data_IF_583381487482
#
_entry.id   IF_583381487482
#
_cell.length_a   1.000
_cell.length_b   1.000
_cell.length_c   1.000
_cell.angle_alpha   90.00
_cell.angle_beta   90.00
_cell.angle_gamma   90.00
#
_symmetry.space_group_name_H-M   'P 1'
#
loop_
_entity.id
_entity.type
_entity.pdbx_description
1 polymer ?
#
# COMPACT_ATOMS: atom_id res chain seq x y z
N UNK A 1 23.61 32.44 12.44
CA UNK A 1 23.60 32.24 11.06
C UNK A 1 25.15 31.62 11.44
N UNK A 2 25.20 30.08 10.37
CA UNK A 2 26.37 29.54 10.50
C UNK A 2 27.12 30.63 9.42
N UNK A 3 28.15 30.90 8.97
CA UNK A 3 29.08 31.68 8.70
C UNK A 3 29.53 30.14 7.57
N UNK A 4 28.84 29.99 5.99
CA UNK A 4 29.55 28.91 5.32
C UNK A 4 30.34 29.79 4.38
N UNK A 5 31.95 29.40 4.58
CA UNK A 5 32.91 29.70 3.39
C UNK A 5 32.85 28.41 2.60
N UNK A 6 33.03 28.64 1.05
CA UNK A 6 32.78 27.86 -0.18
C UNK A 6 34.12 27.42 0.29
N UNK A 7 34.76 26.12 -0.41
CA UNK A 7 35.82 26.12 -0.79
C UNK A 7 36.48 26.92 -2.22
N UNK A 8 37.51 27.49 -1.75
CA UNK A 8 37.87 28.71 -2.60
C UNK A 8 38.39 30.28 -2.25
N UNK A 9 37.71 29.90 -0.70
CA UNK A 9 37.89 31.63 0.03
C UNK A 9 36.74 32.74 -0.69
N UNK A 10 35.79 32.14 -1.24
CA UNK A 10 34.52 33.16 -1.08
C UNK A 10 33.11 33.24 -0.32
N UNK A 11 33.54 34.04 0.42
CA UNK A 11 32.48 33.86 1.25
C UNK A 11 30.89 34.71 0.79
N UNK A 12 29.91 33.17 0.42
CA UNK A 12 28.80 33.40 -0.17
C UNK A 12 27.98 34.30 -0.13
N UNK A 13 28.34 34.64 1.35
CA UNK A 13 27.16 35.80 1.84
C UNK A 13 27.88 37.74 1.56
N UNK A 14 29.20 37.58 1.74
CA UNK A 14 29.72 38.78 0.99
C UNK A 14 29.32 39.13 -0.25
N UNK A 15 29.30 38.35 -0.90
CA UNK A 15 28.99 38.30 -2.26
C UNK A 15 27.66 38.19 -2.81
N UNK A 16 26.94 38.02 -2.56
CA UNK A 16 25.56 38.51 -2.39
C UNK A 16 24.94 39.31 -1.96
N UNK A 17 25.93 40.07 -1.00
CA UNK A 17 25.44 41.53 0.02
C UNK A 17 26.50 42.65 -1.03
N UNK A 18 27.42 42.18 -1.79
CA UNK A 18 27.88 43.25 -2.98
C UNK A 18 26.83 43.03 -4.36
N UNK A 19 25.76 42.26 -4.60
CA UNK A 19 25.18 42.50 -5.21
C UNK A 19 23.50 43.21 -5.15
N UNK A 20 23.67 43.37 -3.86
CA UNK A 20 22.61 44.03 -3.29
C UNK A 20 22.81 45.62 -3.09
N UNK A 21 23.84 45.92 -2.78
CA UNK A 21 24.81 47.10 -2.28
C UNK A 21 25.14 48.24 -3.74
N UNK A 22 24.31 47.73 -4.80
CA UNK A 22 24.94 48.41 -5.75
C UNK A 22 23.32 49.46 -5.77
N UNK A 23 23.89 50.84 -5.56
CA UNK A 23 23.22 51.72 -5.44
C UNK A 23 22.30 51.98 -6.91
N UNK A 24 21.36 51.57 -7.34
CA UNK A 24 20.75 52.29 -8.41
C UNK A 24 19.46 52.98 -6.92
N UNK A 25 19.53 54.67 -7.36
CA UNK A 25 18.72 55.45 -6.88
C UNK A 25 17.27 54.90 -7.74
N UNK A 26 17.01 53.63 -6.87
CA UNK A 26 15.28 53.42 -7.25
C UNK A 26 14.55 54.20 -6.35
N UNK A 27 13.81 54.86 -6.62
CA UNK A 27 12.00 54.65 -5.98
C UNK A 27 11.79 53.62 -5.98
N UNK A 28 11.20 52.71 -4.71
CA UNK A 28 10.75 51.93 -4.65
C UNK A 28 9.83 51.87 -5.00
N UNK A 29 9.50 51.37 -6.06
CA UNK A 29 7.98 51.58 -7.35
C UNK A 29 7.54 50.42 -6.85
N UNK A 30 6.34 50.67 -5.96
CA UNK A 30 5.74 49.92 -5.03
C UNK A 30 5.05 48.94 -6.66
N UNK A 31 5.68 47.60 -6.14
CA UNK A 31 5.42 46.64 -7.06
C UNK A 31 3.93 45.52 -6.58
N UNK A 32 3.29 45.58 -7.35
CA UNK A 32 1.86 44.46 -7.27
C UNK A 32 2.30 43.04 -6.91
N UNK A 33 2.39 42.50 -6.05
CA UNK A 33 2.57 41.16 -5.30
C UNK A 33 2.18 39.89 -6.72
N UNK A 34 1.29 39.88 -7.24
CA UNK A 34 0.57 38.93 -7.64
C UNK A 34 1.26 38.88 -8.96
N UNK A 35 2.03 40.29 -10.28
CA UNK A 35 2.16 40.21 -11.21
C UNK A 35 3.41 40.30 -11.29
N UNK A 36 4.30 41.16 -9.92
CA UNK A 36 5.44 41.90 -9.85
C UNK A 36 5.70 43.16 -11.07
N UNK A 37 4.78 43.53 -11.30
CA UNK A 37 4.34 44.68 -12.27
C UNK A 37 4.04 45.88 -11.55
N UNK A 38 4.79 47.20 -11.65
CA UNK A 38 4.56 48.38 -11.04
C UNK A 38 2.66 48.44 -10.67
N UNK A 39 2.57 49.12 -9.56
CA UNK A 39 1.22 49.29 -9.05
C UNK A 39 0.56 50.72 -10.29
N UNK A 40 -0.34 50.19 -10.78
CA UNK A 40 -1.27 51.05 -11.50
C UNK A 40 -2.34 51.83 -10.03
N UNK A 41 -2.92 53.02 -11.13
CA UNK A 41 -3.78 53.84 -10.04
C UNK A 41 -4.59 53.10 -9.55
N UNK A 42 -5.33 52.09 -10.13
CA UNK A 42 -5.75 51.15 -9.72
C UNK A 42 -5.51 49.94 -8.74
N UNK A 43 -5.07 50.25 -7.89
CA UNK A 43 -4.61 49.33 -6.99
C UNK A 43 -5.50 49.42 -5.45
N UNK A 44 -4.88 48.12 -4.69
CA UNK A 44 -5.99 48.10 -3.86
C UNK A 44 -4.91 47.16 -2.63
N UNK A 45 -5.05 47.94 -1.68
CA UNK A 45 -4.22 47.53 -0.18
C UNK A 45 -5.52 46.51 0.67
N UNK A 46 -4.71 45.46 0.70
CA UNK A 46 -5.99 44.52 2.03
C UNK A 46 -5.63 44.96 3.02
N UNK A 47 -6.38 44.32 4.22
CA UNK A 47 -6.23 44.77 5.50
C UNK A 47 -4.92 44.35 6.15
N UNK A 48 -4.15 43.09 5.19
CA UNK A 48 -2.62 42.57 5.70
C UNK A 48 -1.83 44.05 5.30
N UNK A 49 -1.86 45.00 5.01
CA UNK A 49 -1.03 45.92 3.96
C UNK A 49 -0.95 45.33 2.67
N UNK A 50 -0.80 44.16 2.09
CA UNK A 50 -0.22 43.66 0.91
C UNK A 50 -1.02 44.54 -0.14
N UNK A 51 0.07 45.01 -1.12
CA UNK A 51 -0.80 45.77 -2.31
C UNK A 51 -0.75 44.87 -3.57
N UNK A 52 -2.19 45.22 -4.12
CA UNK A 52 -2.47 44.57 -5.55
C UNK A 52 -2.62 45.38 -6.49
N UNK A 53 -2.23 45.46 -8.09
CA UNK A 53 -3.12 45.54 -9.10
C UNK A 53 -4.78 45.44 -8.86
N UNK A 54 -5.85 45.65 -9.29
CA UNK A 54 -7.54 45.55 -8.47
C UNK A 54 -7.62 44.26 -9.56
N UNK A 55 -7.34 44.33 -10.89
CA UNK A 55 -7.63 43.39 -12.03
C UNK A 55 -6.92 41.69 -11.78
N UNK A 56 -5.56 42.51 -11.04
CA UNK A 56 -4.97 40.92 -10.98
C UNK A 56 -5.46 40.06 -9.46
N UNK A 57 -5.94 40.54 -8.30
CA UNK A 57 -6.48 40.56 -7.33
C UNK A 57 -7.74 39.99 -7.49
N UNK A 58 -8.46 40.71 -8.47
CA UNK A 58 -10.01 40.07 -8.74
C UNK A 58 -9.82 38.83 -9.08
N UNK A 59 -9.14 38.81 -10.20
CA UNK A 59 -8.99 37.64 -11.13
C UNK A 59 -8.60 36.12 -10.40
N UNK A 60 -7.63 36.71 -9.46
CA UNK A 60 -7.16 35.73 -8.64
C UNK A 60 -7.89 35.11 -7.68
N UNK A 61 -8.42 36.02 -7.05
CA UNK A 61 -9.74 36.18 -6.09
C UNK A 61 -11.42 34.86 -6.37
N UNK A 62 -11.24 35.22 -7.77
CA UNK A 62 -12.25 34.65 -8.81
C UNK A 62 -11.92 32.78 -9.06
N UNK A 63 -10.17 32.92 -8.99
CA UNK A 63 -10.40 31.63 -9.60
C UNK A 63 -9.88 30.59 -8.44
N UNK A 64 -9.76 31.44 -7.11
CA UNK A 64 -9.51 30.45 -5.88
C UNK A 64 -11.19 30.37 -5.47
N UNK A 65 -12.18 31.11 -5.70
CA UNK A 65 -13.62 30.97 -5.67
C UNK A 65 -14.29 30.18 -6.34
N UNK A 66 -14.30 30.14 -7.77
CA UNK A 66 -15.00 29.55 -8.48
C UNK A 66 -14.19 28.60 -9.03
N UNK A 67 -12.67 28.71 -9.14
CA UNK A 67 -12.23 27.53 -10.23
C UNK A 67 -11.70 25.96 -9.12
N UNK A 68 -10.81 26.77 -8.00
CA UNK A 68 -10.41 25.86 -6.88
C UNK A 68 -11.00 25.64 -5.94
N UNK A 69 -12.32 26.28 -5.68
CA UNK A 69 -13.18 26.22 -4.25
C UNK A 69 -12.58 26.28 -3.07
N UNK A 70 -11.68 26.79 -2.98
CA UNK A 70 -10.52 26.68 -1.75
C UNK A 70 -11.47 27.85 -0.67
N UNK A 71 -12.34 28.14 -0.83
CA UNK A 71 -13.32 28.91 0.02
C UNK A 71 -14.32 28.77 0.45
N UNK A 72 -13.66 27.68 2.01
CA UNK A 72 -14.56 26.63 2.69
C UNK A 72 -14.45 26.77 3.92
N UNK A 73 -15.17 26.96 4.91
CA UNK A 73 -15.38 27.29 6.37
C UNK A 73 -14.44 26.38 7.05
N UNK A 74 -14.66 24.79 6.64
CA UNK A 74 -13.48 24.12 7.01
C UNK A 74 -12.15 24.00 7.30
N UNK A 75 -11.55 25.24 6.35
CA UNK A 75 -10.14 25.14 5.53
C UNK A 75 -9.65 26.19 6.37
N UNK A 76 -10.92 26.79 7.37
CA UNK A 76 -9.79 28.06 8.35
C UNK A 76 -9.58 27.60 9.14
N UNK A 77 -8.54 28.38 10.07
CA UNK A 77 -8.16 27.83 11.79
C UNK A 77 -8.85 28.39 12.64
N UNK A 78 -9.29 27.87 13.78
CA UNK A 78 -10.04 27.70 14.88
C UNK A 78 -10.19 29.19 15.00
N UNK A 79 -9.21 30.33 14.67
CA UNK A 79 -8.80 31.70 14.81
C UNK A 79 -9.71 31.80 14.11
N UNK A 80 -9.82 32.21 12.59
CA UNK A 80 -10.29 32.45 11.65
C UNK A 80 -11.76 32.19 11.44
N UNK A 81 -12.20 30.72 11.67
CA UNK A 81 -13.61 30.78 12.00
C UNK A 81 -14.10 31.61 13.09
N UNK A 82 -13.77 31.98 14.20
CA UNK A 82 -14.37 32.75 15.59
C UNK A 82 -14.09 34.17 14.60
N UNK A 83 -13.29 34.70 13.82
CA UNK A 83 -13.44 35.73 13.42
C UNK A 83 -14.44 35.94 12.60
N UNK A 84 -14.75 34.63 11.81
CA UNK A 84 -15.80 34.72 10.56
C UNK A 84 -17.40 34.30 11.23
N UNK A 85 -17.65 33.74 12.30
CA UNK A 85 -18.92 33.78 13.51
C UNK A 85 -18.73 35.20 13.47
N UNK A 86 -17.95 36.06 14.11
CA UNK A 86 -18.57 37.29 15.07
C UNK A 86 -18.65 38.05 13.76
N UNK A 87 -18.35 38.35 12.94
CA UNK A 87 -18.58 38.98 11.13
C UNK A 87 -19.98 39.06 11.26
N UNK A 88 -20.56 37.38 11.07
CA UNK A 88 -21.77 37.46 11.15
C UNK A 88 -22.70 37.19 9.35
N UNK A 89 -21.11 37.18 8.38
CA UNK A 89 -21.66 36.88 7.40
C UNK A 89 -21.15 35.73 6.45
N UNK A 90 -21.75 35.39 5.17
CA UNK A 90 -20.81 34.37 4.45
C UNK A 90 -20.61 34.51 3.44
N UNK A 91 -19.22 35.42 3.47
CA UNK A 91 -18.61 35.70 2.27
C UNK A 91 -16.98 36.18 3.57
N UNK A 92 -15.79 35.94 2.89
CA UNK A 92 -14.63 36.50 3.12
C UNK A 92 -13.91 36.53 1.67
N UNK A 93 -12.79 37.48 1.74
CA UNK A 93 -11.51 37.58 0.95
C UNK A 93 -10.39 36.93 1.68
N UNK A 94 -9.63 36.17 0.77
CA UNK A 94 -8.31 35.99 1.28
C UNK A 94 -6.96 36.48 0.82
N UNK A 95 -6.02 37.26 1.25
CA UNK A 95 -4.80 37.60 0.44
C UNK A 95 -3.70 36.26 -0.04
N UNK A 96 -3.64 37.24 -1.22
CA UNK A 96 -3.18 35.81 -2.08
C UNK A 96 -1.34 35.51 -1.80
N UNK A 97 -1.08 36.59 -0.77
CA UNK A 97 -0.03 36.42 -0.53
C UNK A 97 0.51 35.87 0.82
N UNK A 98 -0.34 36.89 1.94
CA UNK A 98 -0.29 36.09 3.56
C UNK A 98 -1.36 34.86 3.74
N UNK A 99 -2.24 34.83 3.12
CA UNK A 99 -3.19 34.03 3.72
C UNK A 99 -4.18 34.78 4.35
N UNK A 100 -4.13 35.90 5.36
CA UNK A 100 -4.91 36.49 6.21
C UNK A 100 -6.54 36.88 5.02
N UNK A 101 -7.32 36.45 5.97
CA UNK A 101 -8.78 36.72 5.35
C UNK A 101 -9.18 38.32 5.90
N UNK A 102 -10.09 38.77 5.68
CA UNK A 102 -10.72 40.15 5.83
C UNK A 102 -12.12 39.38 5.33
N UNK A 103 -13.04 40.76 5.67
CA UNK A 103 -14.56 40.81 5.07
C UNK A 103 -15.05 42.27 4.60
N UNK A 104 -13.64 43.27 4.23
CA UNK A 104 -13.97 44.21 2.91
C UNK A 104 -13.69 43.85 1.85
N UNK A 105 -14.81 44.23 1.19
CA UNK A 105 -14.82 43.93 -0.25
C UNK A 105 -13.80 44.74 -1.50
N UNK A 106 -13.79 44.15 -2.50
CA UNK A 106 -12.90 45.21 -3.40
C UNK A 106 -13.74 46.53 -3.47
N UNK A 107 -13.23 47.43 -3.76
CA UNK A 107 -14.02 48.54 -4.31
C UNK A 107 -14.92 47.87 -5.91
N UNK A 108 -15.99 48.49 -6.16
CA UNK A 108 -16.85 48.19 -7.43
C UNK A 108 -16.61 49.62 -8.62
N UNK A 109 -16.11 49.39 -9.69
CA UNK A 109 -15.56 50.08 -10.79
C UNK A 109 -16.66 50.08 -11.79
N UNK A 110 -17.91 50.81 -12.23
CA UNK A 110 -18.78 50.26 -13.17
C UNK A 110 -18.01 50.76 -14.64
N UNK A 111 -17.08 51.35 -14.59
CA UNK A 111 -16.27 51.70 -16.06
C UNK A 111 -15.45 50.74 -16.14
N UNK A 112 -15.28 49.70 -15.17
CA UNK A 112 -14.29 48.38 -15.38
C UNK A 112 -15.00 47.01 -15.81
N UNK A 113 -13.60 46.52 -16.73
CA UNK A 113 -14.38 45.50 -16.95
C UNK A 113 -14.64 43.76 -15.88
N UNK A 114 -14.55 44.11 -14.97
CA UNK A 114 -14.95 43.79 -14.09
C UNK A 114 -16.38 42.93 -13.85
N UNK A 115 -17.37 42.24 -13.43
CA UNK A 115 -18.72 42.14 -13.14
C UNK A 115 -18.56 42.31 -11.65
N UNK A 116 -19.93 42.95 -10.93
CA UNK A 116 -20.47 42.84 -9.58
C UNK A 116 -20.46 41.29 -9.39
N UNK A 117 -19.95 41.17 -8.14
CA UNK A 117 -19.67 39.23 -7.76
C UNK A 117 -19.87 39.75 -6.59
N UNK A 118 -21.24 38.62 -5.81
CA UNK A 118 -21.06 38.71 -4.49
C UNK A 118 -19.88 38.15 -3.51
N UNK A 119 -19.35 38.92 -2.62
CA UNK A 119 -18.91 38.35 -1.38
C UNK A 119 -17.15 38.82 -2.05
N UNK A 120 -17.42 39.66 -3.17
CA UNK A 120 -15.35 39.85 -3.81
C UNK A 120 -15.89 41.60 -4.52
N UNK A 121 -16.64 42.12 -4.82
CA UNK A 121 -16.66 43.56 -4.97
C UNK A 121 -18.07 44.05 -5.11
N UNK A 122 -18.97 43.35 -4.74
CA UNK A 122 -20.53 43.39 -4.41
C UNK A 122 -21.22 42.47 -3.16
N UNK A 123 -22.04 43.24 -2.85
CA UNK A 123 -23.23 43.16 -1.63
C UNK A 123 -24.00 42.55 -2.44
N UNK A 124 -24.69 42.46 -3.40
CA UNK A 124 -25.95 42.16 -3.96
C UNK A 124 -26.14 40.85 -4.48
N UNK A 125 -26.78 39.90 -4.22
CA UNK A 125 -26.78 38.49 -4.82
C UNK A 125 -27.27 38.23 -5.64
N UNK A 126 -26.93 37.52 -6.59
CA UNK A 126 -27.11 36.66 -7.47
C UNK A 126 -27.66 35.16 -7.43
N UNK A 127 -28.69 34.74 -8.56
CA UNK A 127 -29.31 33.27 -8.58
C UNK A 127 -28.01 32.39 -8.75
N UNK A 128 -26.54 32.83 -9.33
CA UNK A 128 -25.45 31.98 -9.24
C UNK A 128 -24.69 32.17 -8.33
N UNK A 129 -25.17 32.68 -7.11
CA UNK A 129 -24.31 32.81 -5.96
C UNK A 129 -24.09 32.00 -5.26
N UNK A 130 -25.14 31.34 -4.71
CA UNK A 130 -25.58 30.36 -4.29
C UNK A 130 -25.18 29.25 -3.81
N UNK A 131 -23.87 28.90 -4.84
CA UNK A 131 -23.19 27.76 -5.20
C UNK A 131 -22.09 27.93 -4.16
N UNK A 132 -21.66 28.92 -3.98
CA UNK A 132 -20.26 29.46 -3.42
C UNK A 132 -20.58 30.01 -1.76
N UNK A 133 -21.70 30.28 -1.01
CA UNK A 133 -22.39 31.05 0.27
C UNK A 133 -21.53 30.02 0.92
N UNK A 134 -20.29 30.65 1.98
CA UNK A 134 -19.64 30.29 3.29
C UNK A 134 -20.63 29.88 3.76
N UNK A 135 -20.95 28.66 3.91
CA UNK A 135 -22.53 27.96 4.55
C UNK A 135 -21.39 27.70 6.05
N UNK A 136 -22.06 27.92 7.31
CA UNK A 136 -21.22 27.60 8.24
C UNK A 136 -22.04 26.37 8.59
N UNK A 137 -21.46 25.08 8.69
CA UNK A 137 -21.52 24.03 8.91
C UNK A 137 -23.22 23.90 9.80
N UNK A 138 -23.80 23.76 8.85
CA UNK A 138 -25.73 22.69 9.69
C UNK A 138 -25.51 21.22 8.83
N UNK A 139 -24.79 20.90 8.25
CA UNK A 139 -24.67 19.81 7.60
C UNK A 139 -24.10 18.69 8.14
N UNK A 140 -24.49 18.09 9.18
CA UNK A 140 -23.85 16.73 9.67
C UNK A 140 -24.00 15.57 8.32
N UNK A 141 -24.13 15.92 7.32
CA UNK A 141 -23.58 15.33 5.88
C UNK A 141 -22.42 15.44 5.02
N UNK A 142 -21.52 16.28 5.42
CA UNK A 142 -20.24 16.52 4.94
C UNK A 142 -19.89 14.62 4.47
N UNK A 143 -19.55 14.88 3.24
CA UNK A 143 -18.58 13.51 2.53
C UNK A 143 -17.07 13.95 2.00
N UNK A 144 -16.46 13.55 2.21
CA UNK A 144 -15.42 13.63 1.97
C UNK A 144 -13.84 12.76 1.36
N UNK A 145 -13.63 12.21 0.45
CA UNK A 145 -12.35 11.52 0.47
C UNK A 145 -10.55 11.63 0.64
N UNK A 146 -10.35 10.73 1.40
CA UNK A 146 -9.33 10.43 2.04
C UNK A 146 -8.64 9.34 2.06
N UNK A 147 -7.37 8.96 1.58
CA UNK A 147 -6.26 8.01 1.70
C UNK A 147 -7.30 6.74 0.66
N UNK A 148 -8.07 7.13 -0.22
CA UNK A 148 -9.17 6.12 -1.24
C UNK A 148 -10.64 5.65 -0.42
N UNK A 149 -10.63 6.67 1.00
CA UNK A 149 -11.81 6.07 1.41
C UNK A 149 -12.77 7.45 1.96
N UNK A 150 -13.97 7.56 1.52
CA UNK A 150 -14.84 8.20 2.27
C UNK A 150 -15.08 8.36 3.59
N UNK A 151 -14.76 9.67 3.93
CA UNK A 151 -15.09 10.01 5.08
C UNK A 151 -16.52 10.39 5.74
N UNK A 152 -17.86 9.76 6.42
CA UNK A 152 -18.75 10.92 6.49
C UNK A 152 -18.90 11.02 8.15
N UNK A 153 -19.79 11.44 8.36
CA UNK A 153 -20.02 11.72 9.91
C UNK A 153 -20.47 9.94 10.62
N UNK A 154 -19.99 10.14 11.55
CA UNK A 154 -19.68 8.75 11.92
C UNK A 154 -19.09 8.31 13.20
N UNK A 155 -18.58 7.64 14.11
CA UNK A 155 -17.96 7.02 15.04
C UNK A 155 -16.51 6.48 14.72
N UNK A 156 -15.48 6.40 15.28
CA UNK A 156 -14.25 5.78 15.00
C UNK A 156 -14.43 4.69 16.16
N UNK A 157 -13.95 3.48 15.48
CA UNK A 157 -13.71 2.39 16.37
C UNK A 157 -12.65 2.04 17.11
N UNK A 158 -11.80 2.63 16.87
CA UNK A 158 -10.26 3.10 17.62
C UNK A 158 -10.22 3.47 19.56
N UNK A 159 -10.29 2.24 20.09
CA UNK A 159 -10.00 2.34 21.87
C UNK A 159 -8.95 3.10 22.10
N UNK A 160 -9.00 4.10 22.48
CA UNK A 160 -7.64 5.27 23.40
C UNK A 160 -6.92 4.87 24.44
N UNK A 161 -8.37 4.20 25.63
CA UNK A 161 -8.00 3.75 26.68
C UNK A 161 -9.15 2.92 27.25
N UNK A 162 -8.79 2.53 28.36
CA UNK A 162 -9.77 1.19 28.82
C UNK A 162 -10.20 1.85 30.20
N UNK A 163 -10.64 2.14 30.95
CA UNK A 163 -11.27 2.79 32.49
C UNK A 163 -12.04 2.01 33.15
N UNK A 164 -11.59 1.52 34.25
CA UNK A 164 -12.55 0.24 34.97
C UNK A 164 -13.40 -0.73 33.86
N UNK A 165 -12.69 -1.45 32.83
CA UNK A 165 -12.85 -2.37 31.85
C UNK A 165 -13.79 -2.47 30.92
N UNK A 166 -14.08 -0.41 30.35
CA UNK A 166 -14.44 0.28 29.81
C UNK A 166 -14.19 0.85 28.89
N UNK A 167 -14.48 0.40 27.58
CA UNK A 167 -13.56 1.04 26.21
C UNK A 167 -14.10 2.25 25.87
N UNK A 168 -13.16 3.12 25.93
CA UNK A 168 -12.86 4.90 25.97
C UNK A 168 -13.14 4.88 23.85
N UNK A 169 -13.80 5.15 23.57
CA UNK A 169 -13.51 4.95 21.82
C UNK A 169 -12.96 6.62 21.14
N UNK A 170 -11.90 6.05 20.53
CA UNK A 170 -11.45 7.72 19.83
C UNK A 170 -13.27 8.90 19.34
N UNK A 171 -12.92 10.60 19.75
CA UNK A 171 -14.29 10.83 19.98
C UNK A 171 -14.52 11.91 18.50
N UNK A 172 -13.43 11.50 17.38
CA UNK A 172 -13.75 11.90 16.27
C UNK A 172 -14.95 11.68 15.50
N UNK A 173 -15.83 12.66 14.97
CA UNK A 173 -16.73 12.83 14.72
C UNK A 173 -16.88 12.90 13.27
N UNK A 174 -16.22 12.21 12.74
CA UNK A 174 -15.49 11.67 10.72
C UNK A 174 -15.02 10.30 10.73
N UNK A 175 -15.43 9.38 10.26
CA UNK A 175 -14.77 8.01 9.91
C UNK A 175 -15.08 7.19 8.43
N UNK A 176 -14.12 6.83 8.43
CA UNK A 176 -14.25 6.23 6.60
C UNK A 176 -14.11 4.92 7.16
N UNK A 177 -15.22 3.62 6.44
CA UNK A 177 -15.31 2.70 6.97
C UNK A 177 -14.11 1.59 5.78
N UNK A 178 -13.36 1.06 6.32
CA UNK A 178 -12.58 0.06 6.28
C UNK A 178 -13.21 -1.76 5.53
N UNK A 179 -13.54 -1.81 4.29
CA UNK A 179 -14.60 -2.83 3.76
C UNK A 179 -13.71 -4.44 4.33
N UNK A 180 -12.37 -4.38 4.27
CA UNK A 180 -11.78 -5.49 4.54
C UNK A 180 -11.87 -5.92 6.16
N UNK A 181 -11.41 -4.79 7.26
CA UNK A 181 -11.63 -4.64 8.66
C UNK A 181 -13.47 -4.90 9.27
N UNK A 182 -14.57 -4.35 8.33
CA UNK A 182 -15.74 -4.40 8.90
C UNK A 182 -15.59 -3.08 10.00
N UNK A 183 -14.47 -2.11 10.41
CA UNK A 183 -14.33 -1.39 10.94
C UNK A 183 -13.94 -0.01 10.38
N UNK A 184 -14.95 1.21 11.41
CA UNK A 184 -14.86 2.60 10.72
C UNK A 184 -13.81 3.13 11.53
N UNK A 185 -12.65 4.08 11.02
CA UNK A 185 -11.40 4.61 11.60
C UNK A 185 -11.56 6.31 11.16
N UNK A 186 -11.22 7.27 11.92
CA UNK A 186 -11.09 8.98 12.03
C UNK A 186 -9.58 8.90 10.97
N UNK A 187 -9.79 10.15 10.69
CA UNK A 187 -8.57 10.39 9.26
C UNK A 187 -7.15 10.02 10.17
N UNK A 188 -7.08 9.91 11.74
CA UNK A 188 -6.17 10.00 11.83
C UNK A 188 -5.38 8.45 12.50
N UNK A 189 -6.74 7.88 12.49
CA UNK A 189 -6.37 6.37 12.97
C UNK A 189 -6.17 5.26 12.05
N UNK A 190 -7.18 5.50 10.87
CA UNK A 190 -7.64 4.74 9.66
C UNK A 190 -5.72 4.26 8.97
N UNK A 191 -4.98 5.31 8.91
CA UNK A 191 -3.51 4.82 8.44
C UNK A 191 -2.91 3.62 9.12
N UNK A 192 -2.69 3.72 10.52
CA UNK A 192 -1.80 3.03 11.62
C UNK A 192 -3.22 1.30 11.69
N UNK A 193 -4.08 2.01 11.93
CA UNK A 193 -5.15 0.77 11.72
C UNK A 193 -4.97 -0.37 10.33
N UNK A 194 -5.02 -0.09 8.98
CA UNK A 194 -5.34 -0.85 7.76
C UNK A 194 -3.44 -1.17 7.97
N UNK A 195 -2.59 -0.20 8.20
CA UNK A 195 -1.27 -1.09 8.37
C UNK A 195 -0.93 -2.33 9.32
N UNK A 196 -1.73 -2.16 10.37
CA UNK A 196 -1.59 -2.94 11.57
C UNK A 196 -2.24 -4.31 11.00
N UNK A 197 -3.34 -3.96 10.32
CA UNK A 197 -4.30 -5.32 10.30
C UNK A 197 -3.43 -5.65 8.92
N UNK A 198 -2.99 -5.42 7.64
CA UNK A 198 -2.22 -5.94 6.84
C UNK A 198 -0.90 -6.57 7.43
N UNK A 199 -0.05 -6.28 8.86
CA UNK A 199 1.46 -7.22 9.38
C UNK A 199 0.63 -8.12 9.43
N UNK A 200 -0.42 -8.32 10.52
CA UNK A 200 -1.70 -9.79 11.43
C UNK A 200 -2.00 -10.31 10.26
N UNK A 201 -2.32 -10.53 9.01
CA UNK A 201 -2.63 -10.67 8.12
C UNK A 201 -1.44 -11.63 7.61
N UNK A 202 -0.61 -11.17 6.81
CA UNK A 202 0.77 -11.64 6.83
C UNK A 202 1.28 -12.52 7.62
N UNK A 203 0.88 -11.99 9.32
CA UNK A 203 1.74 -13.02 10.37
C UNK A 203 0.78 -14.28 10.23
N UNK A 204 -0.46 -14.32 10.45
CA UNK A 204 -1.15 -15.44 10.32
C UNK A 204 -1.24 -16.31 9.53
N UNK A 205 -1.14 -15.91 8.19
CA UNK A 205 -0.63 -16.67 6.87
C UNK A 205 0.79 -17.45 7.02
N UNK A 206 1.82 -16.81 7.60
CA UNK A 206 3.01 -17.24 7.55
C UNK A 206 2.71 -18.69 8.99
N UNK A 207 1.94 -17.79 9.86
CA UNK A 207 1.75 -19.59 11.18
C UNK A 207 0.83 -20.36 10.89
N UNK A 208 0.27 -20.25 9.38
CA UNK A 208 -0.63 -21.05 8.83
C UNK A 208 0.02 -22.43 8.44
N UNK A 209 1.11 -21.97 7.79
CA UNK A 209 1.90 -22.31 6.54
C UNK A 209 2.73 -23.31 6.99
N UNK A 210 3.10 -23.20 8.70
CA UNK A 210 4.35 -23.39 9.53
C UNK A 210 3.64 -24.38 9.95
N UNK A 211 2.41 -24.08 10.48
CA UNK A 211 1.33 -25.17 10.99
C UNK A 211 1.49 -26.52 9.89
N UNK A 212 1.23 -26.31 8.89
CA UNK A 212 0.78 -27.29 7.21
C UNK A 212 1.88 -27.91 7.38
N UNK A 213 3.33 -27.02 7.64
CA UNK A 213 4.12 -27.95 7.58
C UNK A 213 4.69 -28.93 8.24
N UNK A 214 4.56 -28.60 9.57
CA UNK A 214 5.05 -29.34 10.84
C UNK A 214 4.06 -30.47 10.55
N UNK A 215 2.47 -30.49 10.53
CA UNK A 215 1.51 -31.68 10.46
C UNK A 215 1.93 -32.45 9.29
N UNK A 216 2.63 -31.89 7.94
CA UNK A 216 3.46 -32.59 7.19
C UNK A 216 4.52 -33.36 7.62
N UNK A 217 5.26 -33.13 8.63
CA UNK A 217 6.38 -33.68 8.87
C UNK A 217 6.25 -34.80 9.87
N UNK A 218 4.99 -34.26 10.80
CA UNK A 218 4.50 -35.26 11.79
C UNK A 218 3.71 -36.72 10.92
N UNK A 219 3.08 -36.52 9.84
CA UNK A 219 2.14 -37.43 9.24
C UNK A 219 3.74 -38.50 8.49
N UNK A 220 4.42 -37.76 7.90
CA UNK A 220 5.53 -38.52 7.29
C UNK A 220 6.24 -39.04 8.59
N UNK A 221 6.53 -39.16 9.37
CA UNK A 221 7.15 -39.84 10.41
C UNK A 221 5.88 -40.77 11.13
N UNK A 222 5.05 -40.38 11.39
CA UNK A 222 4.12 -41.58 11.41
C UNK A 222 4.08 -42.81 10.66
N UNK A 223 4.04 -42.23 9.56
CA UNK A 223 3.68 -43.72 8.12
C UNK A 223 5.27 -44.34 8.28
N UNK A 224 6.07 -43.28 8.14
CA UNK A 224 7.39 -44.14 8.23
C UNK A 224 7.85 -44.97 9.74
N UNK A 225 6.83 -44.96 11.19
CA UNK A 225 7.27 -45.49 12.06
C UNK A 225 5.62 -47.16 11.39
N UNK A 226 4.89 -46.74 11.27
CA UNK A 226 3.74 -47.81 10.72
C UNK A 226 4.43 -48.52 9.46
N UNK A 227 5.07 -48.05 8.97
CA UNK A 227 5.82 -49.10 7.58
C UNK A 227 6.91 -50.11 8.22
N UNK A 228 7.70 -49.52 9.28
CA UNK A 228 8.64 -50.23 10.03
C UNK A 228 7.71 -51.38 10.99
N UNK A 229 6.70 -51.09 11.85
CA UNK A 229 5.50 -51.90 12.19
C UNK A 229 5.49 -53.12 11.34
N UNK A 230 4.50 -52.89 10.27
CA UNK A 230 4.30 -53.81 9.00
C UNK A 230 5.10 -54.34 9.01
N UNK A 231 6.58 -54.15 8.42
CA UNK A 231 8.25 -54.68 8.04
C UNK A 231 8.02 -56.12 8.78
N UNK A 232 7.99 -55.87 10.08
CA UNK A 232 8.77 -56.52 11.33
C UNK A 232 7.16 -57.58 11.51
N UNK A 233 6.01 -57.18 11.68
CA UNK A 233 5.45 -58.16 11.07
C UNK A 233 5.20 -59.35 10.35
N UNK A 234 5.69 -58.69 9.30
CA UNK A 234 6.08 -59.63 8.01
C UNK A 234 6.77 -60.40 8.13
N UNK A 235 8.10 -60.23 8.52
CA UNK A 235 9.37 -61.32 9.01
C UNK A 235 8.99 -62.09 9.94
N UNK A 236 7.95 -62.01 11.10
CA UNK A 236 7.60 -62.87 12.01
C UNK A 236 6.67 -63.96 11.80
N UNK A 237 5.89 -63.18 10.58
CA UNK A 237 4.93 -64.09 9.91
C UNK A 237 5.67 -65.12 8.92
N UNK A 238 6.38 -64.50 7.98
CA UNK A 238 7.07 -65.43 7.10
C UNK A 238 8.19 -66.42 8.12
N UNK A 239 8.51 -66.35 9.09
CA UNK A 239 9.68 -67.42 10.16
C UNK A 239 8.56 -68.13 10.69
N UNK A 240 7.04 -67.98 11.02
CA UNK A 240 5.91 -68.73 11.34
C UNK A 240 5.82 -69.93 10.40
N UNK A 241 5.52 -68.93 9.16
CA UNK A 241 5.24 -69.96 7.90
C UNK A 241 6.21 -71.46 7.07
N UNK A 242 7.73 -70.88 7.60
CA UNK A 242 8.70 -71.65 7.62
C UNK A 242 8.92 -73.16 8.31
N UNK A 243 8.50 -72.44 9.69
CA UNK A 243 8.17 -73.57 10.98
C UNK A 243 7.02 -74.73 10.79
N UNK A 244 5.89 -73.66 10.33
CA UNK A 244 5.05 -74.90 9.64
C UNK A 244 5.23 -75.86 8.60
N UNK A 245 5.82 -75.29 7.58
CA UNK A 245 6.42 -75.92 6.53
C UNK A 245 7.13 -77.53 7.10
N UNK A 246 8.34 -77.01 7.68
CA UNK A 246 9.23 -78.14 8.44
C UNK A 246 8.22 -79.28 9.15
N UNK A 247 7.09 -78.65 9.58
CA UNK A 247 6.76 -80.05 10.68
C UNK A 247 5.52 -80.88 9.66
N UNK A 248 5.49 -80.48 8.39
CA UNK A 248 4.61 -81.15 7.16
C UNK A 248 4.95 -82.19 6.61
N UNK A 249 6.52 -82.64 7.20
CA UNK A 249 7.22 -83.43 6.34
C UNK A 249 6.85 -84.90 6.50
N UNK A 250 5.83 -85.07 5.80
CA UNK A 250 5.47 -86.35 5.92
C UNK A 250 6.06 -87.68 5.02
N UNK A 251 6.09 -88.47 4.99
CA UNK A 251 6.90 -89.66 4.08
C UNK A 251 6.05 -89.98 2.95
N UNK A 252 7.53 -89.56 2.02
CA UNK A 252 6.99 -90.37 0.21
C UNK A 252 8.59 -90.35 -0.24
N UNK A 253 9.29 -91.29 -0.15
CA UNK A 253 9.10 -92.60 -1.13
C UNK A 253 10.30 -92.35 -2.41
N UNK A 254 11.21 -93.31 -2.81
CA UNK A 254 12.22 -92.92 -3.96
C UNK A 254 12.09 -93.19 -5.03
N UNK A 255 12.30 -92.07 -5.96
CA UNK A 255 12.60 -92.20 -7.03
C UNK A 255 14.05 -91.95 -7.69
N UNK A 256 14.24 -92.45 -8.75
CA UNK A 256 15.37 -92.72 -9.45
C UNK A 256 15.74 -91.57 -10.60
N UNK A 257 16.84 -90.70 -10.46
CA UNK A 257 17.89 -90.05 -11.92
C UNK A 257 16.91 -89.85 -13.10
N UNK A 258 17.74 -88.80 -13.64
CA UNK A 258 18.39 -88.68 -14.55
C UNK A 258 18.70 -87.36 -14.94
N UNK A 259 19.85 -86.44 -16.07
CA UNK A 259 20.03 -85.68 -16.72
C UNK A 259 20.31 -84.00 -16.15
N UNK A 260 21.52 -83.25 -16.22
CA UNK A 260 21.79 -82.10 -16.81
C UNK A 260 20.79 -81.42 -18.08
N UNK A 261 21.03 -80.54 -17.36
CA UNK A 261 22.02 -79.36 -18.26
C UNK A 261 21.27 -77.83 -18.31
N UNK A 262 21.72 -77.25 -17.82
CA UNK A 262 21.51 -75.24 -17.87
C UNK A 262 20.34 -74.57 -18.13
N UNK A 263 20.08 -73.61 -17.58
CA UNK A 263 20.44 -72.14 -17.80
C UNK A 263 19.69 -71.62 -16.62
N UNK A 264 20.83 -70.75 -15.24
CA UNK A 264 20.50 -69.19 -15.14
C UNK A 264 18.95 -68.14 -15.37
N UNK A 265 19.03 -67.72 -14.62
CA UNK A 265 19.02 -67.22 -13.05
C UNK A 265 18.02 -66.06 -12.90
N UNK A 266 17.66 -66.10 -11.27
CA UNK A 266 17.14 -65.15 -10.70
C UNK A 266 17.14 -63.37 -11.28
N UNK A 267 15.65 -63.06 -11.29
CA UNK A 267 15.74 -61.58 -11.57
C UNK A 267 14.72 -60.50 -9.89
N UNK A 268 15.47 -60.65 -9.02
CA UNK A 268 14.80 -59.75 -7.71
C UNK A 268 15.25 -58.33 -9.07
N UNK A 269 14.28 -57.81 -8.82
CA UNK A 269 13.70 -56.44 -9.71
C UNK A 269 14.19 -55.38 -8.33
N UNK A 270 15.14 -54.03 -8.86
CA UNK A 270 16.06 -53.61 -7.57
C UNK A 270 14.92 -52.09 -7.92
N UNK A 271 13.93 -51.71 -7.61
CA UNK A 271 13.05 -50.92 -8.19
C UNK A 271 13.42 -49.48 -7.97
N UNK A 272 14.47 -49.10 -8.55
CA UNK A 272 15.54 -47.90 -8.79
C UNK A 272 16.49 -47.97 -9.57
N UNK A 273 16.24 -48.87 -10.50
CA UNK A 273 17.45 -48.66 -12.02
C UNK A 273 16.44 -48.19 -13.15
N UNK A 274 17.41 -47.77 -14.13
CA UNK A 274 16.87 -47.13 -15.26
C UNK A 274 16.83 -48.51 -16.29
N UNK A 275 15.51 -48.59 -17.00
CA UNK A 275 15.35 -49.36 -17.65
C UNK A 275 15.67 -49.73 -19.19
N UNK A 276 16.56 -48.25 -19.47
CA UNK A 276 16.66 -48.05 -21.00
C UNK A 276 17.97 -49.30 -21.44
N UNK A 277 18.10 -49.62 -22.64
CA UNK A 277 19.31 -50.42 -23.42
C UNK A 277 20.05 -49.62 -23.93
N UNK A 278 21.47 -49.96 -23.72
CA UNK A 278 22.20 -48.81 -24.79
C UNK A 278 22.32 -49.09 -25.66
N UNK A 279 22.40 -48.40 -26.42
CA UNK A 279 22.06 -48.33 -28.03
C UNK A 279 24.06 -48.21 -28.58
N UNK A 280 24.78 -47.93 -28.12
CA UNK A 280 26.14 -48.05 -28.29
C UNK A 280 26.82 -48.26 -27.57
N UNK A 281 28.20 -48.33 -27.82
CA UNK A 281 29.63 -48.76 -26.63
C UNK A 281 29.95 -50.13 -26.80
N UNK A 282 30.78 -50.38 -25.96
CA UNK A 282 31.25 -51.91 -25.39
C UNK A 282 29.81 -52.92 -24.38
N UNK A 283 29.10 -51.97 -24.52
CA UNK A 283 28.06 -52.83 -23.33
C UNK A 283 26.53 -52.44 -24.35
N UNK A 284 26.69 -51.89 -25.64
CA UNK A 284 25.36 -52.24 -26.22
C UNK A 284 24.58 -53.17 -26.20
N UNK A 285 23.29 -53.33 -26.08
CA UNK A 285 22.23 -54.24 -25.78
C UNK A 285 22.34 -54.60 -24.18
N UNK A 286 22.86 -54.30 -23.74
CA UNK A 286 22.57 -54.77 -22.09
C UNK A 286 21.92 -53.16 -21.45
N UNK A 287 21.29 -53.27 -20.34
CA UNK A 287 20.46 -52.65 -19.47
C UNK A 287 21.57 -51.36 -19.25
N UNK A 288 20.99 -50.07 -18.80
CA UNK A 288 21.83 -49.11 -18.27
C UNK A 288 22.04 -48.97 -17.11
N UNK A 289 21.24 -49.68 -16.23
CA UNK A 289 21.66 -50.05 -14.62
C UNK A 289 21.60 -48.68 -13.67
N UNK A 290 22.11 -47.38 -13.95
CA UNK A 290 21.96 -45.96 -13.74
C UNK A 290 21.11 -45.90 -12.81
N UNK A 291 21.01 -45.62 -11.56
CA UNK A 291 19.71 -44.64 -11.19
C UNK A 291 19.00 -44.00 -11.21
N UNK A 292 17.81 -44.30 -11.22
CA UNK A 292 16.39 -42.95 -11.69
C UNK A 292 16.24 -42.14 -11.31
N UNK A 293 16.23 -41.14 -12.04
CA UNK A 293 15.71 -39.63 -11.57
C UNK A 293 14.21 -39.37 -11.61
N UNK A 294 13.71 -39.25 -12.87
CA UNK A 294 11.96 -39.23 -13.21
C UNK A 294 11.47 -40.10 -14.50
N UNK A 295 10.34 -40.84 -14.76
CA UNK A 295 9.95 -41.67 -15.59
C UNK A 295 10.71 -42.59 -15.50
N UNK A 296 11.18 -43.51 -14.76
CA UNK A 296 11.90 -44.69 -15.11
C UNK A 296 13.40 -44.76 -15.36
N UNK A 297 13.76 -43.47 -16.05
CA UNK A 297 15.14 -43.32 -16.99
C UNK A 297 15.74 -42.39 -15.73
N UNK A 298 17.33 -42.76 -16.60
CA UNK A 298 18.50 -42.01 -16.23
C UNK A 298 18.80 -40.99 -16.86
N UNK A 299 19.50 -40.02 -16.35
CA UNK A 299 19.49 -38.07 -17.01
C UNK A 299 20.61 -38.59 -18.30
N UNK A 300 20.80 -40.03 -18.81
CA UNK A 300 21.31 -40.00 -20.02
C UNK A 300 20.58 -40.68 -20.66
N UNK A 301 19.28 -40.93 -20.45
CA UNK A 301 18.20 -41.43 -21.09
C UNK A 301 16.86 -40.75 -21.43
N UNK A 302 17.07 -39.56 -20.55
CA UNK A 302 15.64 -38.45 -20.25
C UNK A 302 15.82 -37.88 -21.94
N UNK A 303 14.75 -38.02 -22.57
CA UNK A 303 14.83 -37.13 -23.99
C UNK A 303 13.98 -35.67 -23.26
N UNK A 304 15.44 -34.92 -23.53
CA UNK A 304 14.48 -33.27 -23.09
C UNK A 304 13.81 -33.37 -24.35
N UNK A 305 12.37 -32.98 -23.98
CA UNK A 305 11.28 -32.59 -25.30
C UNK A 305 12.07 -31.10 -25.39
N UNK A 306 12.16 -30.89 -26.40
CA UNK A 306 12.42 -29.81 -27.18
C UNK A 306 10.97 -29.54 -27.15
N UNK A 307 10.44 -28.83 -26.71
CA UNK A 307 9.08 -27.73 -27.23
C UNK A 307 9.83 -27.19 -28.31
N UNK A 308 8.71 -27.44 -29.59
CA UNK A 308 8.87 -26.94 -30.70
C UNK A 308 8.56 -25.50 -30.24
N UNK A 309 8.80 -24.58 -31.27
CA UNK A 309 8.87 -22.95 -30.98
C UNK A 309 7.07 -22.88 -31.76
#
# INVERSE_FOLDING_TARGET
MTKYIIEGGINFYEELYKSLDINETKEEEELCQITGLPLIDRYVTMECNHKFNYGALYKEICKQKYIFRTYNYNILSNFEQEKFKNANVDYFIKCPYCRNIQFSLLPYYADSEYEAKYGINSLVKNHNDNNFLVKPNNSYNYKYMSYGYMFQAGTCCKIIDTKNDINVFCSSKYSGLVPEMNKSFCITHIRAEVKQYKLDKKAKEKLLEKQQKDNLKMEKQQQKELDKQQKQLEKKQKKILTNVVLSQNIQIGEFVNDNELGINENIKANENMCCAILKSGAKKGQYCGATVKQNGLCLRHQTKDKTEI
#
